data_IF_827024230777
#
_entry.id   IF_827024230777
#
_cell.length_a   1.000
_cell.length_b   1.000
_cell.length_c   1.000
_cell.angle_alpha   90.00
_cell.angle_beta   90.00
_cell.angle_gamma   90.00
#
_symmetry.space_group_name_H-M   'P 1'
#
loop_
_entity.id
_entity.type
_entity.pdbx_description
1 polymer ?
#
# COMPACT_ATOMS: atom_id res chain seq x y z
N UNK A 1 23.98 -1.95 -64.30
CA UNK A 1 24.69 -2.78 -62.75
C UNK A 1 24.69 -1.55 -61.54
N UNK A 2 23.89 -2.30 -60.70
CA UNK A 2 23.80 -1.36 -59.21
C UNK A 2 25.06 -1.57 -58.57
N UNK A 3 26.01 -0.23 -58.26
CA UNK A 3 26.91 -0.35 -57.67
C UNK A 3 26.42 0.00 -56.15
N UNK A 4 26.37 -1.21 -55.25
CA UNK A 4 26.15 -1.41 -53.40
C UNK A 4 27.48 -0.13 -53.36
N UNK A 5 26.94 0.65 -52.44
CA UNK A 5 27.79 1.55 -51.70
C UNK A 5 28.14 0.65 -50.36
N UNK A 6 28.84 0.50 -50.17
CA UNK A 6 29.60 -0.40 -49.50
C UNK A 6 29.62 0.86 -47.99
N UNK A 7 28.87 0.00 -46.92
CA UNK A 7 28.61 1.29 -45.79
C UNK A 7 29.89 1.14 -44.92
N UNK A 8 30.28 2.53 -44.68
CA UNK A 8 31.43 2.72 -43.82
C UNK A 8 31.41 2.71 -42.40
N UNK A 9 32.22 1.83 -41.60
CA UNK A 9 32.28 1.73 -40.21
C UNK A 9 31.68 2.87 -39.20
N UNK A 10 32.50 4.04 -39.93
CA UNK A 10 32.02 5.40 -39.44
C UNK A 10 30.75 6.03 -39.18
N UNK A 11 29.86 5.75 -40.92
CA UNK A 11 28.43 5.31 -40.44
C UNK A 11 27.86 4.91 -39.28
N UNK A 12 28.03 3.64 -39.69
CA UNK A 12 27.13 3.19 -38.43
C UNK A 12 27.80 3.03 -37.01
N UNK A 13 28.75 3.39 -36.47
CA UNK A 13 29.46 4.27 -35.49
C UNK A 13 28.70 5.51 -35.15
N UNK A 14 28.22 6.41 -36.05
CA UNK A 14 27.51 7.81 -35.73
C UNK A 14 26.40 7.71 -35.26
N UNK A 15 26.00 6.64 -35.97
CA UNK A 15 24.28 5.95 -35.84
C UNK A 15 24.33 5.77 -34.99
N UNK A 16 25.25 4.69 -34.23
CA UNK A 16 24.98 3.66 -32.69
C UNK A 16 25.25 4.91 -31.39
N UNK A 17 25.93 5.77 -32.14
CA UNK A 17 26.16 6.83 -30.53
C UNK A 17 25.01 7.80 -30.65
N UNK A 18 24.20 8.17 -31.84
CA UNK A 18 23.10 8.97 -32.18
C UNK A 18 22.07 8.28 -30.90
N UNK A 19 21.99 6.96 -31.45
CA UNK A 19 20.63 6.00 -30.58
C UNK A 19 20.95 5.57 -29.43
N UNK A 20 22.29 5.73 -28.66
CA UNK A 20 22.62 6.01 -27.47
C UNK A 20 22.46 6.41 -26.31
N UNK A 21 22.40 7.88 -27.00
CA UNK A 21 22.04 8.94 -26.34
C UNK A 21 20.96 9.62 -26.33
N UNK A 22 20.00 9.11 -27.27
CA UNK A 22 18.37 9.35 -27.43
C UNK A 22 18.04 8.50 -26.36
N UNK A 23 18.24 6.90 -26.43
CA UNK A 23 17.60 6.24 -25.47
C UNK A 23 18.17 6.46 -24.06
N UNK A 24 19.45 6.80 -23.51
CA UNK A 24 20.11 7.76 -22.39
C UNK A 24 18.77 8.41 -21.88
N UNK A 25 18.64 9.06 -22.04
CA UNK A 25 17.54 10.45 -22.08
C UNK A 25 16.16 9.95 -22.09
N UNK A 26 15.79 8.99 -22.94
CA UNK A 26 14.19 8.25 -22.77
C UNK A 26 13.95 7.19 -21.47
N UNK A 27 14.87 6.57 -21.11
CA UNK A 27 14.85 5.14 -20.13
C UNK A 27 14.63 5.98 -19.21
N UNK A 28 15.11 7.34 -18.21
CA UNK A 28 14.24 7.76 -17.08
C UNK A 28 12.65 8.27 -16.90
N UNK A 29 12.47 8.96 -18.08
CA UNK A 29 11.29 8.98 -18.40
C UNK A 29 10.24 7.97 -17.80
N UNK A 30 10.47 6.98 -19.04
CA UNK A 30 9.36 5.78 -19.18
C UNK A 30 10.15 4.94 -18.01
N UNK A 31 10.50 5.12 -17.09
CA UNK A 31 10.71 4.46 -15.43
C UNK A 31 9.48 5.07 -14.42
N UNK A 32 9.76 6.74 -14.55
CA UNK A 32 8.65 7.49 -14.20
C UNK A 32 7.01 7.06 -14.51
N UNK A 33 7.10 7.28 -16.11
CA UNK A 33 5.64 7.13 -16.39
C UNK A 33 5.29 5.72 -15.79
N UNK A 34 5.61 4.28 -16.15
CA UNK A 34 5.47 3.12 -15.77
C UNK A 34 4.99 3.20 -14.58
N UNK A 35 5.58 3.71 -13.38
CA UNK A 35 5.33 3.68 -11.26
C UNK A 35 4.20 4.23 -11.86
N UNK A 36 3.58 5.38 -12.01
CA UNK A 36 2.60 6.43 -12.41
C UNK A 36 1.46 5.77 -13.07
N UNK A 37 1.70 5.14 -14.21
CA UNK A 37 0.74 3.78 -14.69
C UNK A 37 0.25 2.47 -13.75
N UNK A 38 1.02 2.11 -12.94
CA UNK A 38 0.73 1.04 -11.88
C UNK A 38 0.06 1.64 -10.96
N UNK A 39 0.38 2.70 -10.28
CA UNK A 39 -0.26 3.37 -9.39
C UNK A 39 -1.63 3.79 -9.53
N UNK A 40 -1.93 4.47 -10.75
CA UNK A 40 -3.26 4.53 -11.44
C UNK A 40 -4.38 3.26 -11.28
N UNK A 41 -3.69 2.06 -11.79
CA UNK A 41 -4.08 0.79 -11.73
C UNK A 41 -4.27 0.76 -10.58
N UNK A 42 -3.42 0.54 -9.34
CA UNK A 42 -3.55 0.13 -7.84
C UNK A 42 -4.62 1.49 -7.47
N UNK A 43 -5.15 2.50 -7.94
CA UNK A 43 -6.08 3.54 -7.67
C UNK A 43 -7.78 2.57 -8.14
N UNK A 44 -7.67 2.10 -9.74
CA UNK A 44 -8.92 1.58 -10.26
C UNK A 44 -9.53 0.53 -9.51
N UNK A 45 -8.29 -0.30 -9.07
CA UNK A 45 -8.59 -1.27 -8.28
C UNK A 45 -9.09 -1.53 -6.70
N UNK A 46 -8.24 0.07 -6.06
CA UNK A 46 -9.17 0.35 -4.96
C UNK A 46 -10.42 0.76 -5.09
N UNK A 47 -11.05 1.53 -6.17
CA UNK A 47 -12.15 1.98 -6.08
C UNK A 47 -13.58 0.13 -6.43
N UNK A 48 -12.76 -0.65 -7.48
CA UNK A 48 -13.60 -1.65 -7.12
C UNK A 48 -13.90 -2.47 -6.00
N UNK A 49 -12.84 -2.58 -5.10
CA UNK A 49 -12.99 -3.11 -4.34
C UNK A 49 -13.85 -2.36 -3.06
N UNK A 50 -13.98 -1.18 -3.35
CA UNK A 50 -14.76 -0.34 -2.34
C UNK A 50 -15.95 -0.24 -3.04
N UNK A 51 -16.30 -0.35 -4.10
CA UNK A 51 -17.73 -0.80 -4.58
C UNK A 51 -18.09 -1.97 -4.39
N UNK A 52 -17.08 -3.28 -4.39
CA UNK A 52 -17.47 -4.67 -3.60
C UNK A 52 -18.11 -4.63 -2.51
N UNK A 53 -17.53 -3.47 -1.70
CA UNK A 53 -17.42 -3.34 0.09
C UNK A 53 -18.72 -3.04 0.04
N UNK A 54 -19.22 -1.45 -0.76
CA UNK A 54 -20.31 -0.85 -0.98
C UNK A 54 -21.72 -2.09 -0.81
N UNK A 55 -21.45 -2.56 -1.95
CA UNK A 55 -22.36 -3.65 -2.39
C UNK A 55 -22.57 -5.03 -0.90
N UNK A 56 -22.03 -4.85 -0.66
CA UNK A 56 -22.02 -5.96 0.35
C UNK A 56 -22.42 -5.01 2.02
N UNK A 57 -22.38 -4.04 2.21
CA UNK A 57 -22.68 -3.14 2.76
C UNK A 57 -24.54 -3.22 2.60
N UNK A 58 -24.98 -2.75 1.64
CA UNK A 58 -26.19 -2.70 0.93
C UNK A 58 -26.89 -3.70 1.47
N UNK A 59 -26.22 -4.95 1.17
CA UNK A 59 -26.83 -6.27 1.44
C UNK A 59 -26.91 -6.87 2.61
N UNK A 60 -26.24 -6.42 3.77
CA UNK A 60 -26.14 -6.95 4.89
C UNK A 60 -26.27 -5.58 6.39
N UNK A 61 -27.33 -4.95 6.21
CA UNK A 61 -28.16 -4.09 6.64
C UNK A 61 -26.59 -2.86 7.67
N UNK A 62 -25.88 -2.11 6.44
CA UNK A 62 -24.43 -1.46 7.09
C UNK A 62 -23.81 -2.15 7.54
N UNK A 63 -23.53 -3.13 8.05
CA UNK A 63 -22.55 -3.93 8.57
C UNK A 63 -21.26 -4.36 7.90
N UNK A 64 -19.91 -3.96 8.37
CA UNK A 64 -18.83 -4.37 8.21
C UNK A 64 -18.27 -5.40 7.46
N UNK A 65 -17.75 -5.89 6.66
CA UNK A 65 -17.25 -7.29 6.13
C UNK A 65 -16.37 -7.78 7.18
N UNK A 66 -16.32 -8.53 7.97
CA UNK A 66 -15.76 -8.80 9.17
C UNK A 66 -14.11 -9.61 8.25
N UNK A 67 -14.47 -9.90 7.02
CA UNK A 67 -13.01 -10.17 6.38
C UNK A 67 -12.89 -10.46 4.98
N UNK A 68 -12.79 -10.34 4.00
CA UNK A 68 -12.44 -9.82 2.68
C UNK A 68 -12.69 -11.12 2.11
N UNK A 69 -12.95 -12.21 2.54
CA UNK A 69 -13.63 -13.25 2.17
C UNK A 69 -15.04 -12.93 1.32
N UNK A 70 -15.86 -12.12 2.29
CA UNK A 70 -17.21 -11.80 2.26
C UNK A 70 -17.33 -11.35 1.40
N UNK A 71 -16.13 -10.14 0.80
CA UNK A 71 -16.79 -9.20 -0.16
C UNK A 71 -16.45 -10.19 -1.94
N UNK A 72 -15.90 -11.29 -1.62
CA UNK A 72 -15.32 -11.68 -2.84
C UNK A 72 -16.46 -12.32 -4.14
N UNK A 73 -18.02 -12.58 -3.28
CA UNK A 73 -18.41 -12.78 -4.67
C UNK A 73 -19.29 -11.32 -5.18
N UNK A 74 -18.63 -10.24 -4.60
CA UNK A 74 -19.17 -8.88 -5.41
C UNK A 74 -18.09 -8.48 -6.10
N UNK A 75 -17.32 -9.20 -6.30
CA UNK A 75 -15.90 -9.01 -6.90
C UNK A 75 -15.91 -10.00 -8.46
N UNK A 76 -15.77 -9.18 -9.76
CA UNK A 76 -16.00 -9.97 -10.85
C UNK A 76 -14.46 -10.78 -11.24
N UNK A 77 -13.37 -10.02 -11.47
CA UNK A 77 -12.22 -9.84 -11.75
C UNK A 77 -11.25 -10.42 -10.43
N UNK A 78 -10.69 -11.38 -9.57
CA UNK A 78 -10.31 -11.60 -9.06
C UNK A 78 -8.52 -11.21 -8.69
N UNK A 79 -8.11 -10.74 -9.89
CA UNK A 79 -7.08 -10.08 -9.72
C UNK A 79 -6.85 -8.55 -9.10
N UNK A 80 -8.23 -7.88 -8.55
CA UNK A 80 -7.97 -6.92 -8.23
C UNK A 80 -7.60 -6.73 -6.81
N UNK A 81 -7.58 -8.11 -6.24
CA UNK A 81 -7.21 -7.77 -4.73
C UNK A 81 -5.82 -7.66 -4.81
N UNK A 82 -5.11 -7.98 -5.65
CA UNK A 82 -3.33 -7.69 -6.15
C UNK A 82 -3.21 -6.19 -6.61
N UNK A 83 -1.97 -5.96 -6.13
CA UNK A 83 -1.35 -4.38 -6.12
C UNK A 83 -0.33 -4.57 -7.63
N UNK A 84 -0.49 -4.01 -8.57
CA UNK A 84 0.83 -3.98 -9.39
C UNK A 84 2.02 -4.05 -9.01
N UNK A 85 2.55 -3.45 -8.48
CA UNK A 85 3.61 -3.44 -7.59
C UNK A 85 4.08 -4.64 -6.67
N UNK A 86 3.10 -5.16 -6.66
CA UNK A 86 3.22 -6.66 -5.42
C UNK A 86 4.07 -7.63 -5.66
N UNK A 87 5.52 -7.78 -5.68
CA UNK A 87 6.46 -8.22 -6.17
C UNK A 87 6.80 -9.69 -5.22
N UNK A 88 5.54 -9.68 -4.11
CA UNK A 88 5.54 -10.49 -2.83
C UNK A 88 4.60 -11.97 -2.61
N UNK A 89 3.88 -11.78 -3.77
CA UNK A 89 2.64 -12.60 -4.11
C UNK A 89 1.72 -12.22 -3.20
N UNK A 90 1.16 -11.66 -2.60
CA UNK A 90 0.51 -10.97 -1.48
C UNK A 90 1.05 -10.26 -0.22
N UNK A 91 1.12 -8.73 -0.57
CA UNK A 91 1.60 -8.30 0.56
C UNK A 91 0.85 -7.78 1.78
N UNK A 92 -0.57 -8.78 1.73
CA UNK A 92 -1.18 -8.76 3.16
C UNK A 92 -1.11 -10.31 2.79
N UNK A 93 -0.08 -11.20 4.29
CA UNK A 93 0.18 -12.08 4.50
C UNK A 93 -1.12 -13.42 5.23
N UNK A 94 -2.20 -12.22 6.08
CA UNK A 94 -3.01 -12.82 6.58
C UNK A 94 -4.56 -12.86 5.56
N UNK A 95 -5.10 -12.57 4.77
CA UNK A 95 -5.57 -11.90 4.00
C UNK A 95 -5.21 -13.09 2.78
N UNK A 96 -4.27 -13.26 2.14
CA UNK A 96 -3.69 -13.44 1.31
C UNK A 96 -3.76 -15.57 1.81
N UNK A 97 -3.59 -15.77 3.18
CA UNK A 97 -3.62 -16.97 3.73
C UNK A 97 -5.28 -17.66 3.63
N UNK A 98 -5.96 -16.58 4.26
CA UNK A 98 -7.80 -16.50 4.44
C UNK A 98 -8.36 -16.71 3.05
N UNK A 99 -7.70 -16.43 1.74
CA UNK A 99 -8.16 -16.17 0.37
C UNK A 99 -7.76 -17.40 -0.30
N UNK A 100 -6.61 -17.87 0.38
CA UNK A 100 -6.07 -18.80 -0.60
C UNK A 100 -5.31 -18.43 -2.35
N UNK A 101 -5.06 -16.99 -2.45
CA UNK A 101 -4.53 -16.06 -2.93
C UNK A 101 -3.95 -14.81 -2.74
N UNK A 102 -3.14 -14.27 -3.81
CA UNK A 102 -2.46 -12.98 -3.46
C UNK A 102 -3.52 -11.75 -3.32
N UNK A 103 -3.03 -10.99 -1.95
CA UNK A 103 -4.02 -9.94 -1.16
C UNK A 103 -2.69 -8.88 -1.18
N UNK A 104 -2.84 -8.07 -2.04
CA UNK A 104 -1.70 -7.23 -1.70
C UNK A 104 -2.55 -5.73 -0.98
N UNK A 105 -3.42 -5.75 -1.01
CA UNK A 105 -4.51 -4.77 -0.18
C UNK A 105 -4.46 -5.40 1.81
N UNK A 106 -4.72 -4.37 2.52
CA UNK A 106 -5.09 -4.54 3.66
C UNK A 106 -6.34 -3.54 3.91
N UNK A 107 -7.36 -3.85 5.16
CA UNK A 107 -8.18 -3.32 5.13
C UNK A 107 -8.54 -3.09 6.45
N UNK A 108 -9.70 -2.33 7.02
CA UNK A 108 -10.01 -1.56 8.74
C UNK A 108 -9.78 -3.04 9.03
N UNK A 109 -10.48 -4.20 8.76
CA UNK A 109 -10.91 -5.50 9.55
C UNK A 109 -10.07 -6.69 9.66
N UNK A 110 -8.79 -6.14 9.05
CA UNK A 110 -7.21 -7.15 9.58
C UNK A 110 -7.36 -6.87 10.64
N UNK A 111 -7.67 -8.05 11.15
CA UNK A 111 -6.96 -7.93 13.20
C UNK A 111 -6.89 -7.39 13.84
N UNK A 112 -6.91 -5.72 13.38
CA UNK A 112 -6.58 -4.77 14.26
C UNK A 112 -8.06 -3.86 14.79
N UNK A 113 -9.11 -3.60 14.25
CA UNK A 113 -10.22 -2.90 15.06
C UNK A 113 -11.58 -3.85 14.94
N UNK A 114 -11.55 -5.10 14.97
CA UNK A 114 -12.82 -6.08 15.05
C UNK A 114 -13.90 -5.50 15.86
N UNK A 115 -13.67 -4.97 16.93
CA UNK A 115 -14.67 -4.86 17.96
C UNK A 115 -15.51 -3.57 17.68
N UNK A 116 -17.12 -4.03 18.07
CA UNK A 116 -17.44 -3.29 17.66
C UNK A 116 -17.97 -1.76 18.36
N UNK A 117 -17.37 -1.85 19.19
CA UNK A 117 -17.36 -0.13 19.57
C UNK A 117 -16.14 0.59 19.16
N UNK A 118 -15.36 0.33 18.78
CA UNK A 118 -13.81 0.89 17.65
C UNK A 118 -14.60 1.34 16.30
N UNK A 119 -15.38 0.20 16.01
CA UNK A 119 -16.01 0.87 14.77
C UNK A 119 -16.89 1.83 14.99
N UNK A 120 -17.84 1.76 15.93
CA UNK A 120 -18.30 3.10 16.05
C UNK A 120 -17.98 4.34 16.66
N UNK A 121 -17.05 4.23 17.43
CA UNK A 121 -16.04 4.98 18.00
C UNK A 121 -15.43 6.02 16.68
N UNK A 122 -14.77 5.12 15.73
CA UNK A 122 -13.99 5.49 14.61
C UNK A 122 -15.37 6.36 13.33
N UNK A 123 -16.51 5.68 13.51
CA UNK A 123 -17.42 5.97 12.41
C UNK A 123 -17.84 7.39 12.75
N UNK A 124 -18.22 7.80 14.31
CA UNK A 124 -18.81 8.85 14.61
C UNK A 124 -17.27 10.20 14.59
N UNK A 125 -16.03 9.27 14.42
CA UNK A 125 -14.68 10.31 14.59
C UNK A 125 -14.77 11.28 13.29
N UNK A 126 -14.53 10.10 12.02
CA UNK A 126 -14.22 10.30 10.64
C UNK A 126 -15.33 9.32 10.34
N UNK A 127 -16.43 10.07 9.74
CA UNK A 127 -17.30 9.07 9.14
C UNK A 127 -17.04 8.93 7.92
N UNK A 128 -15.62 9.21 7.05
CA UNK A 128 -15.74 9.12 5.79
C UNK A 128 -14.21 8.19 6.00
N UNK A 129 -14.05 7.98 6.58
CA UNK A 129 -12.51 6.91 6.83
C UNK A 129 -12.27 6.18 5.99
N UNK A 130 -10.98 5.72 6.00
CA UNK A 130 -9.93 5.20 4.88
C UNK A 130 -10.83 3.34 5.46
N UNK A 131 -10.80 2.59 3.72
CA UNK A 131 -11.78 1.10 4.18
C UNK A 131 -10.82 0.31 3.42
N UNK A 132 -9.99 0.05 2.21
CA UNK A 132 -8.92 -0.42 1.84
C UNK A 132 -7.44 0.44 1.94
N UNK A 133 -6.69 -0.33 1.58
CA UNK A 133 -5.08 0.73 1.35
C UNK A 133 -4.37 -0.17 1.04
N UNK A 134 -3.28 0.51 -0.07
CA UNK A 134 -2.22 -0.12 -0.40
C UNK A 134 -0.92 0.41 0.51
N UNK A 135 -0.09 -0.13 0.94
CA UNK A 135 1.55 0.27 1.86
C UNK A 135 2.58 0.51 0.79
N UNK A 136 2.50 -0.24 -0.58
CA UNK A 136 3.32 -0.57 -1.53
C UNK A 136 3.79 0.91 -2.62
N UNK A 137 3.03 1.42 -2.16
CA UNK A 137 3.65 2.73 -2.82
C UNK A 137 4.25 3.53 -1.82
N UNK A 138 4.62 3.18 -0.82
CA UNK A 138 5.95 3.62 0.21
C UNK A 138 7.41 3.13 -0.16
N UNK A 139 7.83 3.86 0.17
CA UNK A 139 9.78 3.64 0.66
C UNK A 139 9.59 2.42 1.58
N UNK A 140 10.68 0.76 0.94
CA UNK A 140 10.90 0.06 1.78
C UNK A 140 11.81 0.69 3.39
N UNK A 141 11.32 -0.34 4.74
CA UNK A 141 12.08 0.29 5.55
C UNK A 141 11.98 -0.98 6.47
N UNK A 142 12.84 -1.51 6.62
CA UNK A 142 13.05 -3.01 7.42
C UNK A 142 13.25 -4.21 6.11
N UNK A 143 13.44 -5.36 7.00
CA UNK A 143 14.15 -6.55 6.28
C UNK A 143 12.99 -7.38 5.53
N UNK A 144 13.23 -8.60 5.43
CA UNK A 144 12.35 -9.36 4.19
C UNK A 144 11.16 -9.90 4.70
N UNK A 145 10.52 -9.77 5.39
CA UNK A 145 9.46 -9.71 6.19
C UNK A 145 8.61 -8.75 5.68
N UNK A 146 7.56 -8.70 4.49
CA UNK A 146 6.92 -7.68 4.26
C UNK A 146 5.19 -7.85 4.98
N UNK A 147 5.20 -6.76 5.46
CA UNK A 147 3.66 -6.23 6.64
C UNK A 147 3.48 -5.02 6.01
N UNK A 148 2.62 -4.41 7.18
CA UNK A 148 1.66 -3.13 7.02
C UNK A 148 3.44 -1.99 7.23
N UNK A 149 4.05 -2.68 8.48
CA UNK A 149 4.78 -1.83 8.92
C UNK A 149 6.63 -1.81 8.26
N UNK A 150 6.30 -2.17 6.70
CA UNK A 150 7.58 -2.55 6.08
C UNK A 150 7.77 -1.39 4.95
N UNK A 151 6.71 -0.54 4.92
CA UNK A 151 6.78 0.47 4.19
C UNK A 151 6.40 1.45 4.61
N UNK A 152 7.36 2.83 4.61
CA UNK A 152 7.42 4.42 4.48
C UNK A 152 6.56 5.52 3.95
N UNK A 153 6.12 6.64 4.35
CA UNK A 153 5.54 7.54 3.23
C UNK A 153 4.24 6.89 2.92
N UNK A 154 4.31 7.09 0.94
CA UNK A 154 3.06 6.82 0.87
C UNK A 154 2.18 5.96 0.43
N UNK A 155 0.93 5.95 1.27
CA UNK A 155 -0.24 5.14 1.26
C UNK A 155 -1.63 5.39 0.31
N UNK A 156 -1.74 4.92 -0.63
CA UNK A 156 -3.05 4.87 -1.46
C UNK A 156 -3.98 4.42 -0.52
N UNK A 157 -5.01 4.95 -0.16
CA UNK A 157 -6.27 4.91 0.62
C UNK A 157 -7.78 5.06 -0.26
N UNK A 158 -8.66 4.26 0.39
CA UNK A 158 -9.91 4.40 -0.47
C UNK A 158 -10.84 4.83 0.36
N UNK A 159 -11.13 5.55 0.48
CA UNK A 159 -11.92 6.27 1.87
C UNK A 159 -13.84 5.74 1.83
N UNK A 160 -14.63 6.08 2.87
CA UNK A 160 -16.12 4.78 2.35
C UNK A 160 -17.25 6.00 2.03
N UNK A 161 -16.63 7.23 1.24
CA UNK A 161 -16.81 7.60 0.40
C UNK A 161 -16.46 7.71 -1.14
N UNK A 162 -16.17 6.43 -1.62
CA UNK A 162 -15.16 6.11 -2.78
C UNK A 162 -13.88 7.19 -2.99
N UNK A 163 -13.85 8.13 -2.59
CA UNK A 163 -12.36 8.63 -2.82
C UNK A 163 -11.12 8.25 -2.87
N UNK A 164 -10.52 7.73 -3.31
CA UNK A 164 -9.01 7.21 -3.73
C UNK A 164 -7.82 8.77 -3.15
N UNK A 165 -7.47 8.88 -2.29
CA UNK A 165 -6.59 9.37 -1.80
C UNK A 165 -4.72 8.82 -1.46
N UNK A 166 -3.92 9.67 -1.68
CA UNK A 166 -2.60 9.48 -1.27
C UNK A 166 -2.55 9.90 -0.48
N UNK A 167 -1.75 8.77 0.71
CA UNK A 167 -1.49 9.93 2.33
C UNK A 167 -0.37 9.55 2.88
N UNK A 168 1.05 10.60 2.90
CA UNK A 168 2.05 10.21 3.93
C UNK A 168 1.72 9.71 5.37
N UNK A 169 2.18 8.77 5.39
CA UNK A 169 2.04 7.66 6.53
C UNK A 169 3.77 7.36 7.12
N UNK A 170 4.23 8.15 8.58
CA UNK A 170 5.58 7.81 8.67
C UNK A 170 5.42 6.17 9.40
N UNK A 171 6.16 5.71 9.72
CA UNK A 171 6.37 4.67 11.22
C UNK A 171 7.16 5.62 12.13
N UNK A 172 6.57 4.83 13.24
CA UNK A 172 6.80 4.91 14.57
C UNK A 172 7.62 4.26 15.55
N UNK A 173 9.17 4.13 15.49
CA UNK A 173 9.43 3.24 16.04
C UNK A 173 10.03 3.47 17.79
N UNK A 174 9.73 2.41 18.66
CA UNK A 174 10.05 2.34 19.74
C UNK A 174 11.14 1.08 20.39
N UNK A 175 11.82 1.49 21.21
CA UNK A 175 13.25 0.68 22.03
C UNK A 175 12.70 0.12 22.99
N UNK A 176 12.52 -0.79 22.97
CA UNK A 176 12.09 -1.87 23.88
C UNK A 176 13.37 -2.47 24.95
N UNK A 177 13.01 -2.63 26.10
CA UNK A 177 13.97 -2.57 27.47
C UNK A 177 14.72 -3.51 27.30
N UNK A 178 14.73 -4.67 26.57
CA UNK A 178 14.98 -5.56 26.00
C UNK A 178 16.57 -5.28 24.52
N UNK A 179 16.07 -4.30 24.40
CA UNK A 179 17.23 -3.79 23.09
C UNK A 179 16.73 -3.65 21.93
N UNK A 180 15.48 -4.61 21.43
CA UNK A 180 14.91 -4.56 20.39
C UNK A 180 14.31 -3.18 19.84
N UNK A 181 13.72 -3.59 18.59
CA UNK A 181 12.65 -2.09 18.26
C UNK A 181 11.66 -3.29 17.76
N UNK A 182 9.99 -1.85 18.27
CA UNK A 182 9.36 -2.05 17.95
C UNK A 182 9.23 -0.85 16.76
N UNK A 183 8.59 -1.81 15.48
CA UNK A 183 8.15 -0.48 14.60
C UNK A 183 6.86 -1.08 14.31
N UNK A 184 5.92 0.21 14.27
CA UNK A 184 4.37 0.29 14.10
C UNK A 184 4.04 1.30 13.10
N UNK A 185 3.01 1.06 12.61
CA UNK A 185 2.19 1.83 11.17
C UNK A 185 1.01 2.20 12.52
N UNK A 186 1.04 3.07 13.14
CA UNK A 186 -0.73 3.32 13.59
C UNK A 186 -1.95 3.00 12.76
N UNK A 187 -2.64 2.31 13.08
CA UNK A 187 -3.52 1.95 12.40
C UNK A 187 -4.91 2.87 12.00
N UNK A 188 -4.67 4.33 13.03
CA UNK A 188 -5.83 4.69 12.46
C UNK A 188 -4.91 5.90 11.79
N UNK A 189 -3.45 6.54 11.42
CA UNK A 189 -3.22 6.80 10.43
C UNK A 189 -3.24 6.50 8.82
N UNK A 190 -3.30 5.05 8.96
CA UNK A 190 -3.56 4.38 7.77
C UNK A 190 -4.49 4.82 6.90
N UNK A 191 -5.88 5.58 8.29
CA UNK A 191 -7.42 5.05 7.95
C UNK A 191 -7.98 6.34 7.87
N UNK A 192 -7.41 6.94 8.70
CA UNK A 192 -8.12 8.93 9.12
C UNK A 192 -6.93 9.99 9.00
N UNK A 193 -7.61 11.08 8.45
CA UNK A 193 -6.60 11.86 8.44
C UNK A 193 -6.82 13.19 9.55
N UNK A 194 -7.78 12.64 10.31
CA UNK A 194 -7.96 13.46 11.79
C UNK A 194 -6.92 12.85 13.06
N UNK A 195 -7.30 14.18 13.84
CA UNK A 195 -6.37 13.35 15.23
C UNK A 195 -7.21 12.56 15.54
N UNK A 196 -6.33 11.10 16.21
CA UNK A 196 -6.49 10.17 17.06
C UNK A 196 -7.19 10.40 18.00
N UNK A 197 -8.82 8.95 18.13
CA UNK A 197 -9.27 9.85 19.44
C UNK A 197 -9.10 8.90 20.46
N UNK A 198 -9.36 9.67 21.53
CA UNK A 198 -8.96 9.43 22.81
C UNK A 198 -9.12 7.98 23.82
N UNK A 199 -10.66 8.26 23.42
CA UNK A 199 -11.33 6.64 23.72
C UNK A 199 -10.77 5.55 22.70
N UNK A 200 -10.08 5.78 21.68
CA UNK A 200 -9.33 4.70 21.35
C UNK A 200 -8.48 3.79 21.86
N UNK A 201 -8.01 2.68 21.95
CA UNK A 201 -7.20 1.94 22.54
C UNK A 201 -5.61 2.60 21.98
N UNK A 202 -4.75 3.31 22.91
CA UNK A 202 -3.37 3.29 22.91
C UNK A 202 -2.78 3.01 21.48
N UNK A 203 -2.80 1.31 20.94
CA UNK A 203 -2.44 0.69 20.21
C UNK A 203 -2.54 1.77 18.86
N UNK A 204 -4.02 2.17 18.49
CA UNK A 204 -4.64 2.42 17.49
C UNK A 204 -3.90 4.05 17.05
N UNK A 205 -3.41 4.58 17.96
CA UNK A 205 -3.17 5.52 17.94
C UNK A 205 -1.46 6.02 18.06
N UNK A 206 -0.61 4.68 17.98
CA UNK A 206 0.51 4.25 18.20
C UNK A 206 1.41 4.91 19.23
N UNK A 207 0.55 4.73 20.29
CA UNK A 207 1.45 4.86 21.60
C UNK A 207 1.39 2.90 22.05
N UNK A 208 2.44 2.86 22.36
CA UNK A 208 2.53 1.60 23.17
C UNK A 208 2.32 1.94 25.00
N UNK A 209 1.89 0.89 25.52
CA UNK A 209 1.67 1.27 27.00
C UNK A 209 2.79 1.88 27.50
N UNK A 210 2.89 2.28 28.52
CA UNK A 210 3.79 3.70 29.18
C UNK A 210 5.52 3.35 29.48
N UNK A 211 5.71 2.35 28.77
CA UNK A 211 7.40 1.84 29.08
C UNK A 211 8.40 1.89 27.47
N UNK A 212 7.73 2.61 26.61
CA UNK A 212 8.35 2.80 25.40
C UNK A 212 8.78 3.68 25.00
N UNK A 213 10.53 3.94 24.87
CA UNK A 213 11.10 5.56 24.10
C UNK A 213 10.89 5.84 22.81
N UNK A 214 10.48 6.91 22.45
CA UNK A 214 10.14 6.75 20.99
C UNK A 214 11.62 7.28 20.40
N UNK A 215 12.09 6.53 19.65
CA UNK A 215 13.59 6.63 18.37
C UNK A 215 13.55 6.85 16.99
N UNK A 216 14.27 7.13 16.54
CA UNK A 216 14.38 7.41 14.96
C UNK A 216 14.12 5.87 14.45
N UNK A 217 13.32 5.35 13.20
CA UNK A 217 13.42 4.54 12.36
C UNK A 217 14.80 4.28 12.17
N UNK A 218 14.95 2.72 11.93
CA UNK A 218 16.52 2.39 11.29
C UNK A 218 16.41 1.83 9.69
N UNK A 219 15.26 2.68 8.83
CA UNK A 219 15.29 2.74 7.54
C UNK A 219 16.71 2.93 6.91
N UNK A 220 17.00 1.97 6.14
CA UNK A 220 18.27 1.85 4.94
C UNK A 220 19.65 1.28 5.60
N UNK A 221 19.05 0.47 6.75
CA UNK A 221 20.63 -0.43 6.99
C UNK A 221 20.19 -1.77 6.59
N UNK A 222 20.61 -2.27 5.63
CA UNK A 222 21.26 -3.67 5.31
C UNK A 222 21.13 -4.09 6.13
N UNK A 223 20.26 -5.29 6.25
CA UNK A 223 20.57 -6.03 7.47
C UNK A 223 22.43 -6.69 7.41
N UNK A 224 23.14 -7.21 8.41
CA UNK A 224 24.10 -7.99 8.69
C UNK A 224 23.44 -9.48 8.13
#
# INVERSE_FOLDING_TARGET
MITKKAFTLLELLVVLAIIVVLVALLLPALTAVRKRSLTVSCINNLHQLHLAWSMYREDHEDTYPASIVQIFPYVRNKQVFTCPLDHFAGASPHATKRLSAPVSYFYLLSDDINSAKNIEILRRHDPHHGVFYCVLHGTPCGGRLYAKNSFEGDVLLVRTDGAVRTKKVGLRCFRLSDGTYLIIRPPWDLISDLSCPKELPSMFCGMPDDEATEVDCPCGRPYR
#
